data_IF_204716149533
#
_entry.id   IF_204716149533
#
_cell.length_a   1.000
_cell.length_b   1.000
_cell.length_c   1.000
_cell.angle_alpha   90.00
_cell.angle_beta   90.00
_cell.angle_gamma   90.00
#
_symmetry.space_group_name_H-M   'P 1'
#
loop_
_entity.id
_entity.type
_entity.pdbx_description
1 polymer ?
#
# COMPACT_ATOMS: atom_id res chain seq x y z
N UNK A 1 -16.54 -17.01 13.65
CA UNK A 1 -16.45 -16.26 12.52
C UNK A 1 -14.99 -15.81 12.53
N UNK A 2 -14.99 -16.62 11.24
CA UNK A 2 -13.81 -16.81 10.34
C UNK A 2 -12.95 -15.14 10.13
N UNK A 3 -11.91 -15.11 11.37
CA UNK A 3 -10.98 -13.94 11.24
C UNK A 3 -9.80 -14.47 10.59
N UNK A 4 -10.35 -14.40 8.97
CA UNK A 4 -9.66 -14.49 8.13
C UNK A 4 -8.37 -13.20 7.99
N UNK A 5 -7.43 -13.32 8.50
CA UNK A 5 -6.90 -11.78 8.38
C UNK A 5 -7.08 -11.12 7.41
N UNK A 6 -7.42 -9.84 6.76
CA UNK A 6 -8.05 -9.07 5.38
C UNK A 6 -6.37 -9.23 4.62
N UNK A 7 -6.10 -9.66 3.53
CA UNK A 7 -4.96 -9.50 2.75
C UNK A 7 -4.21 -8.31 2.70
N UNK A 8 -2.63 -8.58 3.17
CA UNK A 8 -1.83 -7.36 3.37
C UNK A 8 -2.04 -6.82 1.27
N UNK A 9 -2.55 -5.17 1.30
CA UNK A 9 -2.31 -4.81 -0.68
C UNK A 9 -0.89 -4.40 -0.49
N UNK A 10 -0.52 -4.45 -1.92
CA UNK A 10 0.56 -3.56 -1.97
C UNK A 10 0.12 -2.01 -1.61
N UNK A 11 -0.76 -1.47 -1.49
CA UNK A 11 -0.98 -0.23 -1.00
C UNK A 11 -0.34 0.07 0.19
N UNK A 12 -0.94 -0.91 1.37
CA UNK A 12 -0.33 -0.54 2.43
C UNK A 12 0.43 -1.11 2.86
N UNK A 13 1.37 -2.34 2.60
CA UNK A 13 2.46 -2.64 1.96
C UNK A 13 3.87 -1.45 1.94
N UNK A 14 3.48 -0.99 1.26
CA UNK A 14 4.09 0.70 0.67
C UNK A 14 4.17 1.53 1.66
N UNK A 15 2.76 1.94 1.83
CA UNK A 15 2.51 2.75 3.18
C UNK A 15 3.51 2.75 4.03
N UNK A 16 3.54 1.34 4.90
CA UNK A 16 4.35 0.62 5.75
C UNK A 16 6.03 0.89 5.69
N UNK A 17 5.96 -0.14 4.73
CA UNK A 17 7.86 0.18 4.21
C UNK A 17 8.06 1.72 4.01
N UNK A 18 7.66 2.56 3.69
CA UNK A 18 7.89 3.84 2.92
C UNK A 18 7.81 4.76 4.44
N UNK A 19 7.13 4.25 5.48
CA UNK A 19 6.90 4.57 6.90
C UNK A 19 6.22 6.39 6.60
N UNK A 20 4.85 6.43 5.66
CA UNK A 20 4.28 7.23 5.53
C UNK A 20 3.30 7.59 6.11
N UNK A 21 2.98 9.24 6.60
CA UNK A 21 1.68 9.34 8.00
C UNK A 21 0.47 9.06 7.40
N UNK A 22 -0.27 8.75 7.55
CA UNK A 22 -1.66 8.04 7.33
C UNK A 22 -2.63 9.36 7.02
N UNK A 23 -2.25 10.42 8.33
CA UNK A 23 -3.03 11.60 8.29
C UNK A 23 -2.49 12.70 7.14
N UNK A 24 -1.07 12.84 7.30
CA UNK A 24 -0.82 13.56 6.28
C UNK A 24 -1.34 13.17 4.34
N UNK A 25 -1.33 11.69 4.33
CA UNK A 25 -2.10 10.97 2.72
C UNK A 25 -3.55 11.87 2.96
N UNK A 26 -4.14 11.34 3.88
CA UNK A 26 -5.70 11.88 3.64
C UNK A 26 -5.73 13.46 3.38
N UNK A 27 -4.89 14.15 4.05
CA UNK A 27 -4.82 15.26 4.29
C UNK A 27 -4.83 16.07 2.33
N UNK A 28 -3.61 15.46 2.29
CA UNK A 28 -3.17 16.09 0.63
C UNK A 28 -3.72 15.19 -0.20
N UNK A 29 -4.42 14.00 0.04
CA UNK A 29 -5.49 13.53 -1.31
C UNK A 29 -6.73 14.12 -1.03
N UNK A 30 -7.24 14.86 0.19
CA UNK A 30 -8.24 15.01 0.27
C UNK A 30 -9.23 14.27 0.51
N UNK A 31 -9.00 13.04 1.23
CA UNK A 31 -9.79 11.91 1.66
C UNK A 31 -10.07 11.49 2.71
N UNK A 32 -11.08 11.40 3.58
CA UNK A 32 -11.38 10.68 4.80
C UNK A 32 -10.60 9.33 5.28
N UNK A 33 -9.85 8.97 6.09
CA UNK A 33 -9.36 7.92 6.89
C UNK A 33 -9.95 6.70 6.84
N UNK A 34 -11.35 6.78 7.21
CA UNK A 34 -11.87 5.52 6.97
C UNK A 34 -11.92 5.10 5.44
N UNK A 35 -12.21 6.23 4.13
CA UNK A 35 -11.84 5.65 2.90
C UNK A 35 -10.43 5.03 2.97
N UNK A 36 -9.41 6.04 3.07
CA UNK A 36 -8.14 5.11 2.81
C UNK A 36 -8.22 4.48 3.27
N UNK A 37 -8.66 3.67 4.75
CA UNK A 37 -8.53 2.32 5.22
C UNK A 37 -9.28 1.41 4.52
N UNK A 38 -10.67 1.69 3.26
CA UNK A 38 -11.26 0.88 2.65
C UNK A 38 -10.26 0.45 1.37
N UNK A 39 -9.36 1.56 0.96
CA UNK A 39 -8.44 1.46 -0.35
C UNK A 39 -7.81 0.25 0.57
N UNK A 40 -7.20 0.46 1.04
CA UNK A 40 -5.84 -0.28 1.97
C UNK A 40 -6.46 -1.65 2.23
N UNK A 41 -7.50 -1.39 2.04
CA UNK A 41 -8.82 -3.22 2.32
C UNK A 41 -8.76 -3.57 0.96
N UNK A 42 -8.36 -3.13 0.37
CA UNK A 42 -8.78 -3.60 -1.62
C UNK A 42 -10.37 -2.87 -1.95
N UNK A 43 -10.73 -2.03 -1.42
CA UNK A 43 -11.63 -0.77 -2.22
C UNK A 43 -10.85 -0.52 -3.73
N UNK A 44 -11.81 -1.06 -4.44
CA UNK A 44 -10.89 -0.13 -5.56
C UNK A 44 -11.62 1.55 -5.33
N UNK A 45 -10.66 2.91 -5.24
CA UNK A 45 -11.06 3.97 -5.65
C UNK A 45 -11.13 4.36 -6.76
N UNK A 46 -12.05 5.58 -7.76
CA UNK A 46 -12.27 6.09 -8.85
C UNK A 46 -10.28 6.13 -9.49
N UNK A 47 -10.54 6.41 -10.60
CA UNK A 47 -9.76 7.17 -11.25
C UNK A 47 -8.98 8.14 -10.59
N UNK A 48 -9.50 9.23 -10.86
CA UNK A 48 -9.46 10.75 -10.06
C UNK A 48 -8.79 10.71 -8.75
N UNK A 49 -9.29 9.46 -7.86
CA UNK A 49 -8.62 9.27 -6.33
C UNK A 49 -7.29 8.38 -6.59
N UNK A 50 -7.37 7.66 -7.37
CA UNK A 50 -5.93 6.95 -7.63
C UNK A 50 -4.97 7.93 -8.26
N UNK A 51 -5.08 8.70 -8.71
CA UNK A 51 -3.91 9.36 -9.52
C UNK A 51 -3.55 10.49 -8.16
N UNK A 52 -4.71 10.45 -7.84
CA UNK A 52 -4.15 11.36 -6.57
C UNK A 52 -3.36 11.26 -5.52
N UNK A 53 -3.81 10.16 -4.91
CA UNK A 53 -3.18 9.26 -3.89
C UNK A 53 -1.88 8.81 -4.47
N UNK A 54 -1.49 8.11 -5.95
CA UNK A 54 -0.08 8.00 -6.58
C UNK A 54 1.26 8.95 -6.37
N UNK A 55 0.30 10.33 -6.62
CA UNK A 55 1.03 11.60 -6.06
C UNK A 55 1.39 12.02 -4.97
N UNK A 56 0.63 11.91 -3.97
CA UNK A 56 0.73 11.99 -2.37
C UNK A 56 1.31 10.88 -1.65
N UNK A 57 1.52 9.76 -2.43
CA UNK A 57 2.37 8.62 -2.16
C UNK A 57 3.53 8.26 -2.19
N UNK A 58 3.86 9.69 -3.31
CA UNK A 58 5.55 9.27 -3.67
C UNK A 58 5.82 10.96 -3.50
N UNK A 59 5.39 11.69 -2.48
CA UNK A 59 5.69 12.83 -2.05
C UNK A 59 6.52 12.66 -0.86
N UNK A 60 7.49 13.04 -0.43
CA UNK A 60 8.59 13.38 0.51
C UNK A 60 7.91 13.80 1.61
N UNK A 61 7.25 14.95 1.70
CA UNK A 61 6.16 15.65 2.65
C UNK A 61 5.69 14.48 3.42
N UNK A 62 5.12 13.47 2.73
CA UNK A 62 3.96 12.32 3.49
C UNK A 62 4.68 11.56 4.14
N UNK A 63 6.28 11.57 4.14
CA UNK A 63 7.29 10.70 5.39
C UNK A 63 7.14 11.52 7.03
N UNK A 64 6.73 10.31 8.00
CA UNK A 64 6.88 10.35 8.78
C UNK A 64 8.12 11.21 9.37
N UNK A 65 8.32 12.04 10.25
CA UNK A 65 9.46 12.16 10.94
C UNK A 65 9.82 10.93 12.20
N UNK A 66 10.85 10.55 11.79
CA UNK A 66 11.24 8.89 12.68
C UNK A 66 11.33 9.26 13.98
N UNK A 67 10.45 9.08 14.84
CA UNK A 67 10.24 8.73 15.63
C UNK A 67 10.80 7.43 16.67
N UNK A 68 11.76 7.59 17.45
CA UNK A 68 12.15 5.92 17.99
C UNK A 68 11.22 5.60 18.95
N UNK A 69 10.66 4.88 18.41
CA UNK A 69 9.69 3.35 18.80
C UNK A 69 9.60 2.27 18.02
N UNK A 70 10.42 1.61 18.14
CA UNK A 70 10.47 -0.33 18.03
C UNK A 70 9.72 -0.80 18.80
N UNK A 71 8.00 -0.89 18.90
CA UNK A 71 7.42 -1.73 18.74
C UNK A 71 7.48 -3.37 18.10
N UNK A 72 7.61 -4.52 18.70
CA UNK A 72 8.05 -5.67 18.22
C UNK A 72 6.69 -5.66 17.29
N UNK A 73 5.64 -5.87 17.75
CA UNK A 73 4.46 -5.52 16.20
C UNK A 73 4.46 -4.68 14.87
N UNK A 74 4.93 -3.74 14.99
CA UNK A 74 5.91 -3.13 13.96
C UNK A 74 6.77 -3.46 13.10
N UNK A 75 7.71 -4.23 14.07
CA UNK A 75 9.04 -4.99 13.42
C UNK A 75 7.71 -6.19 11.89
N UNK A 76 7.08 -7.11 12.64
CA UNK A 76 6.64 -8.02 11.80
C UNK A 76 5.58 -7.44 11.12
N UNK A 77 5.21 -6.53 10.96
CA UNK A 77 4.56 -5.77 9.73
C UNK A 77 5.19 -5.10 8.43
N UNK A 78 6.41 -4.53 9.05
CA UNK A 78 7.52 -4.05 8.01
C UNK A 78 8.06 -4.96 7.42
N UNK A 79 8.49 -6.29 8.43
CA UNK A 79 8.74 -7.22 6.98
C UNK A 79 7.94 -7.69 6.08
N UNK A 80 7.00 -8.31 6.94
CA UNK A 80 5.90 -8.75 5.58
C UNK A 80 5.53 -7.84 5.06
N UNK A 81 5.16 -6.55 5.05
CA UNK A 81 5.48 -5.25 4.05
C UNK A 81 6.63 -5.00 2.98
N UNK A 82 7.37 -5.23 3.39
CA UNK A 82 9.01 -5.40 2.93
C UNK A 82 8.97 -6.59 1.67
N UNK A 83 8.82 -7.87 2.67
CA UNK A 83 8.49 -9.02 1.59
C UNK A 83 7.37 -9.18 0.16
N UNK A 84 6.15 -8.67 0.84
CA UNK A 84 5.56 -8.07 -0.42
C UNK A 84 5.83 -6.99 -2.12
N UNK A 85 6.79 -6.09 -1.07
CA UNK A 85 7.58 -5.17 -2.27
C UNK A 85 8.02 -5.81 -3.20
N UNK A 86 9.58 -6.96 -2.18
CA UNK A 86 10.33 -7.20 -2.94
C UNK A 86 10.04 -8.32 -4.15
N UNK A 87 8.68 -9.30 -3.61
CA UNK A 87 7.98 -10.29 -4.64
C UNK A 87 7.78 -9.47 -6.00
N UNK A 88 6.94 -8.06 -5.37
CA UNK A 88 6.58 -7.04 -6.55
C UNK A 88 7.39 -6.82 -7.69
N UNK A 89 8.13 -6.51 -7.25
CA UNK A 89 9.57 -5.62 -7.81
C UNK A 89 10.04 -6.66 -8.64
N UNK A 90 10.22 -8.28 -7.87
CA UNK A 90 10.54 -9.34 -8.95
C UNK A 90 9.72 -9.66 -10.05
N UNK A 91 8.04 -9.36 -10.11
CA UNK A 91 7.11 -9.93 -11.15
C UNK A 91 7.32 -9.06 -12.22
N UNK A 92 7.07 -7.55 -11.37
CA UNK A 92 6.75 -6.23 -12.15
C UNK A 92 8.29 -5.09 -12.17
N UNK A 93 9.18 -5.50 -13.42
CA UNK A 93 10.16 -4.75 -13.73
C UNK A 93 9.82 -2.80 -13.11
N UNK A 94 8.48 -2.48 -13.47
CA UNK A 94 7.71 -1.59 -13.90
C UNK A 94 7.57 -0.63 -12.53
N UNK A 95 7.69 -1.40 -11.63
CA UNK A 95 7.06 -0.82 -9.93
C UNK A 95 8.50 -1.03 -9.33
N UNK A 96 9.27 -2.03 -9.52
CA UNK A 96 11.07 -1.04 -8.99
C UNK A 96 11.31 -0.49 -9.32
N UNK A 97 11.43 -0.10 -10.72
CA UNK A 97 11.57 1.23 -11.57
C UNK A 97 10.70 2.43 -11.17
N UNK A 98 9.23 2.31 -11.11
CA UNK A 98 8.14 3.78 -10.97
C UNK A 98 7.58 3.82 -9.64
N UNK A 99 7.91 2.79 -9.12
CA UNK A 99 6.98 2.39 -8.12
C UNK A 99 5.89 2.20 -7.49
N UNK A 100 4.88 2.99 -6.59
CA UNK A 100 3.24 2.30 -7.07
C UNK A 100 2.63 3.93 -7.81
N UNK A 101 2.07 3.00 -8.96
CA UNK A 101 0.90 3.57 -9.76
C UNK A 101 -0.51 3.58 -9.56
N UNK A 102 -1.24 4.32 -10.53
CA UNK A 102 -2.33 4.02 -10.53
C UNK A 102 -3.27 2.75 -10.99
N UNK A 103 -2.22 1.92 -11.48
CA UNK A 103 -2.95 0.46 -11.74
C UNK A 103 -3.01 -0.56 -10.61
N UNK A 104 -2.00 -0.17 -9.61
CA UNK A 104 -2.01 -1.02 -8.59
C UNK A 104 -3.27 -0.36 -7.32
N UNK A 105 -3.69 0.32 -7.67
CA UNK A 105 -4.98 1.00 -6.35
C UNK A 105 -5.82 0.46 -7.38
N UNK A 106 -6.44 0.35 -8.72
CA UNK A 106 -7.40 0.21 -9.58
C UNK A 106 -7.73 -1.38 -9.91
N UNK A 107 -6.73 -2.02 -9.14
CA UNK A 107 -6.27 -3.48 -10.16
C UNK A 107 -6.06 -4.02 -8.60
N UNK A 108 -6.25 -3.88 -7.34
CA UNK A 108 -5.52 -4.32 -6.01
C UNK A 108 -5.45 -5.87 -5.89
N UNK A 109 -6.49 -6.33 -6.55
CA UNK A 109 -6.84 -8.09 -6.74
C UNK A 109 -5.46 -8.80 -7.02
N UNK A 110 -4.59 -7.87 -8.02
CA UNK A 110 -3.26 -8.47 -8.60
C UNK A 110 -2.43 -8.57 -8.10
N UNK A 111 -2.12 -7.59 -6.96
CA UNK A 111 -0.87 -7.62 -6.00
C UNK A 111 -1.25 -7.77 -4.54
N UNK A 112 -2.32 -8.54 -4.11
CA UNK A 112 -2.37 -8.78 -3.20
C UNK A 112 -2.06 -9.99 -2.14
N UNK A 113 -0.87 -10.32 -1.14
CA UNK A 113 -0.66 -11.13 -0.46
C UNK A 113 -1.51 -12.53 -0.43
N UNK A 114 -1.56 -13.82 -0.58
CA UNK A 114 -2.36 -14.67 0.06
C UNK A 114 -3.64 -14.96 -0.97
N UNK A 115 -3.55 -14.35 -2.38
CA UNK A 115 -4.51 -14.88 -3.73
C UNK A 115 -3.71 -15.62 -4.11
N UNK A 116 -3.79 -16.55 -4.41
CA UNK A 116 -3.06 -18.00 -5.40
C UNK A 116 -3.19 -17.04 -6.22
N UNK A 117 -1.90 -17.08 -7.28
CA UNK A 117 -1.74 -16.98 -8.50
C UNK A 117 -2.32 -17.06 -9.53
N UNK A 118 -3.46 -16.60 -9.39
CA UNK A 118 -4.24 -17.55 -10.61
C UNK A 118 -3.92 -16.94 -11.73
N UNK A 119 -2.71 -17.50 -11.85
CA UNK A 119 -2.08 -16.94 -13.58
C UNK A 119 -2.92 -16.21 -14.28
N UNK A 120 -2.48 -15.34 -14.98
CA UNK A 120 -2.64 -14.87 -16.61
C UNK A 120 -1.60 -15.19 -17.38
N UNK A 121 -2.55 -16.09 -17.89
CA UNK A 121 -2.39 -16.92 -19.16
C UNK A 121 -3.01 -16.67 -20.57
#
# INVERSE_FOLDING_TARGET
MSTRPKPLTLLKAYRIANNLDTNKICEQARISRSYLTRVEQGATPSAEIAARLVRVLTSAECVRVPQRATTPTRAESLESARRLLEQTKALHAEFAEQGIREIHLLYPQRYQAGVEDHGFA
#
